data_IF_122619992108
#
_entry.id   IF_122619992108
#
_cell.length_a   1.000
_cell.length_b   1.000
_cell.length_c   1.000
_cell.angle_alpha   90.00
_cell.angle_beta   90.00
_cell.angle_gamma   90.00
#
_symmetry.space_group_name_H-M   'P 1'
#
loop_
_entity.id
_entity.type
_entity.pdbx_description
1 polymer ?
#
# COMPACT_ATOMS: atom_id res chain seq x y z
N UNK A 1 -37.85 11.12 1.47
CA UNK A 1 -36.77 11.42 1.03
C UNK A 1 -35.88 10.32 0.11
N UNK A 2 -35.52 10.48 -0.82
CA UNK A 2 -34.93 9.42 -1.40
C UNK A 2 -33.62 9.96 -2.38
N UNK A 3 -32.15 9.21 -2.85
CA UNK A 3 -31.39 9.80 -3.17
C UNK A 3 -31.55 10.45 -4.59
N UNK A 4 -32.75 10.01 -5.25
CA UNK A 4 -32.80 11.22 -6.71
C UNK A 4 -33.45 12.65 -6.13
N UNK A 5 -34.17 12.61 -5.08
CA UNK A 5 -34.31 13.91 -4.35
C UNK A 5 -33.74 14.63 -4.16
N UNK A 6 -31.90 14.01 -3.61
CA UNK A 6 -30.98 15.46 -3.59
C UNK A 6 -30.35 15.31 -5.03
N UNK A 7 -30.15 13.96 -5.67
CA UNK A 7 -29.48 14.48 -6.78
C UNK A 7 -30.07 15.02 -7.79
N UNK A 8 -31.55 15.83 -7.75
CA UNK A 8 -32.18 16.38 -8.76
C UNK A 8 -32.28 18.15 -7.91
N UNK A 9 -31.72 18.18 -6.69
CA UNK A 9 -31.64 19.44 -6.01
C UNK A 9 -30.45 19.80 -6.48
N UNK A 10 -29.40 18.68 -6.39
CA UNK A 10 -28.09 19.46 -6.94
C UNK A 10 -28.08 19.54 -8.49
N UNK A 11 -28.77 19.45 -8.74
CA UNK A 11 -29.03 19.47 -10.50
C UNK A 11 -29.65 20.93 -10.79
N UNK A 12 -30.42 21.06 -9.42
CA UNK A 12 -31.33 22.67 -9.96
C UNK A 12 -29.97 23.34 -9.43
N UNK A 13 -29.38 23.37 -8.16
CA UNK A 13 -28.95 24.39 -7.77
C UNK A 13 -27.27 24.68 -8.74
N UNK A 14 -27.06 23.59 -9.50
CA UNK A 14 -25.84 23.53 -10.61
C UNK A 14 -26.37 24.75 -12.11
N UNK A 15 -27.97 24.20 -12.29
CA UNK A 15 -28.35 24.93 -13.75
C UNK A 15 -29.60 26.01 -13.17
N UNK A 16 -29.56 26.41 -12.14
CA UNK A 16 -30.36 27.58 -11.59
C UNK A 16 -31.83 27.74 -12.79
N UNK A 17 -32.18 26.18 -12.92
CA UNK A 17 -33.47 26.27 -14.07
C UNK A 17 -34.12 25.17 -13.90
N UNK A 18 -35.10 25.30 -13.87
CA UNK A 18 -36.14 23.52 -13.69
C UNK A 18 -36.53 23.18 -15.14
N UNK A 19 -36.42 23.93 -15.74
CA UNK A 19 -36.56 22.72 -17.14
C UNK A 19 -35.54 22.63 -17.32
N UNK A 20 -33.91 23.08 -17.32
CA UNK A 20 -32.65 22.83 -17.73
C UNK A 20 -32.37 21.13 -16.80
N UNK A 21 -32.49 21.55 -15.66
CA UNK A 21 -32.55 20.24 -14.44
C UNK A 21 -33.51 19.53 -14.51
N UNK A 22 -34.67 19.25 -15.08
CA UNK A 22 -35.40 18.52 -15.56
C UNK A 22 -34.70 17.47 -16.71
N UNK A 23 -34.29 18.34 -18.01
CA UNK A 23 -33.80 17.81 -19.08
C UNK A 23 -32.46 17.20 -18.79
N UNK A 24 -31.92 17.67 -18.10
CA UNK A 24 -30.40 16.72 -17.46
C UNK A 24 -30.63 15.14 -16.61
N UNK A 25 -31.52 15.63 -15.96
CA UNK A 25 -32.62 14.12 -15.00
C UNK A 25 -33.26 13.55 -15.81
N UNK A 26 -33.56 13.51 -17.20
CA UNK A 26 -33.56 12.90 -17.87
C UNK A 26 -35.56 12.36 -17.39
N UNK A 27 -36.19 13.89 -16.98
CA UNK A 27 -37.78 13.77 -16.50
C UNK A 27 -38.38 15.21 -16.66
N UNK A 28 -39.84 15.21 -16.40
CA UNK A 28 -40.41 16.36 -17.33
C UNK A 28 -40.46 17.48 -16.31
N UNK A 29 -40.54 18.48 -16.32
CA UNK A 29 -40.47 19.86 -15.42
C UNK A 29 -41.39 19.35 -14.40
N UNK A 30 -42.55 19.40 -14.80
CA UNK A 30 -43.53 19.55 -13.87
C UNK A 30 -43.11 17.90 -12.86
N UNK A 31 -43.01 17.14 -13.04
CA UNK A 31 -42.15 15.90 -12.44
C UNK A 31 -41.38 15.99 -11.36
N UNK A 32 -40.31 17.01 -12.28
CA UNK A 32 -38.73 17.62 -11.58
C UNK A 32 -39.85 18.35 -10.50
N UNK A 33 -39.86 19.63 -10.73
CA UNK A 33 -40.66 20.36 -9.68
C UNK A 33 -41.47 20.06 -8.46
N UNK A 34 -42.04 18.95 -8.87
CA UNK A 34 -42.49 17.81 -7.57
C UNK A 34 -42.11 17.66 -6.52
N UNK A 35 -41.13 17.08 -7.22
CA UNK A 35 -39.96 16.43 -6.52
C UNK A 35 -39.16 17.18 -5.96
N UNK A 36 -38.51 18.34 -6.19
CA UNK A 36 -38.25 19.21 -4.90
C UNK A 36 -38.68 19.96 -4.33
N UNK A 37 -40.59 19.93 -4.57
CA UNK A 37 -40.91 20.68 -3.70
C UNK A 37 -41.12 19.39 -2.05
N UNK A 38 -41.94 18.27 -2.65
CA UNK A 38 -41.38 16.84 -1.56
C UNK A 38 -40.36 17.15 -0.94
N UNK A 39 -39.03 17.53 -1.56
CA UNK A 39 -38.16 17.36 -0.49
C UNK A 39 -38.04 18.76 0.04
N UNK A 40 -38.47 19.64 0.16
CA UNK A 40 -38.33 21.07 0.94
C UNK A 40 -39.56 20.96 1.98
N UNK A 41 -40.27 20.52 1.38
CA UNK A 41 -41.36 19.66 3.09
C UNK A 41 -40.86 18.81 3.74
N UNK A 42 -40.33 17.91 2.97
CA UNK A 42 -39.11 16.87 3.99
C UNK A 42 -38.36 17.55 4.91
N UNK A 43 -37.91 18.61 4.55
CA UNK A 43 -36.85 19.27 4.99
C UNK A 43 -37.64 20.83 5.68
N UNK A 44 -38.57 21.07 5.86
CA UNK A 44 -39.51 22.07 6.52
C UNK A 44 -38.64 23.07 6.39
N UNK A 45 -38.09 23.59 5.13
CA UNK A 45 -37.19 24.52 4.49
C UNK A 45 -37.44 24.67 3.19
N UNK A 46 -37.97 26.28 2.65
CA UNK A 46 -37.78 26.47 1.12
C UNK A 46 -36.29 27.26 0.82
N UNK A 47 -35.63 26.07 -0.51
CA UNK A 47 -34.54 25.92 -0.94
C UNK A 47 -34.62 26.69 -2.10
N UNK A 48 -35.42 27.43 -3.04
CA UNK A 48 -35.54 28.41 -4.18
C UNK A 48 -36.74 29.02 -4.06
N UNK A 49 -36.32 30.33 -4.23
CA UNK A 49 -37.64 31.27 -5.21
C UNK A 49 -38.03 30.99 -6.19
N UNK A 50 -39.02 30.66 -6.53
CA UNK A 50 -39.35 29.93 -7.54
C UNK A 50 -40.22 31.35 -8.44
N UNK A 51 -40.32 32.81 -7.47
CA UNK A 51 -40.87 33.69 -8.34
C UNK A 51 -40.05 34.64 -9.16
N UNK A 52 -38.35 33.74 -9.61
CA UNK A 52 -37.44 34.54 -9.71
C UNK A 52 -37.29 34.20 -11.04
N UNK A 53 -36.51 34.94 -12.45
CA UNK A 53 -35.83 34.54 -13.64
C UNK A 53 -34.52 35.18 -13.89
N UNK A 54 -33.43 34.33 -13.65
CA UNK A 54 -33.16 32.60 -13.26
C UNK A 54 -33.88 32.58 -11.73
N UNK A 55 -33.84 31.07 -11.78
CA UNK A 55 -34.68 30.90 -9.92
C UNK A 55 -33.37 31.17 -9.37
N UNK A 56 -33.86 32.03 -8.50
CA UNK A 56 -32.39 32.15 -7.38
C UNK A 56 -32.84 31.22 -6.15
N UNK A 57 -31.56 30.45 -5.58
CA UNK A 57 -30.90 29.94 -4.73
C UNK A 57 -31.18 30.17 -3.62
N UNK A 58 -32.11 30.17 -2.33
CA UNK A 58 -32.31 30.79 -0.85
C UNK A 58 -31.17 30.45 -0.12
N UNK A 59 -30.89 31.44 0.71
CA UNK A 59 -29.74 30.97 1.47
C UNK A 59 -29.21 29.62 1.90
N UNK A 60 -30.77 28.69 2.33
CA UNK A 60 -30.68 27.87 3.01
C UNK A 60 -30.15 26.61 1.98
N UNK A 61 -30.53 26.81 1.06
CA UNK A 61 -29.86 26.05 -0.03
C UNK A 61 -28.68 25.87 -0.45
N UNK A 62 -27.91 27.01 -0.06
CA UNK A 62 -26.33 27.48 -0.82
C UNK A 62 -25.67 27.01 0.49
N UNK A 63 -26.34 26.95 1.74
CA UNK A 63 -25.58 26.23 3.16
C UNK A 63 -25.98 24.90 2.70
N UNK A 64 -26.83 24.49 2.49
CA UNK A 64 -26.75 23.16 2.57
C UNK A 64 -26.26 22.20 1.47
N UNK A 65 -25.80 23.17 -0.07
CA UNK A 65 -24.92 22.33 -0.80
C UNK A 65 -23.99 21.40 -1.00
N UNK A 66 -23.15 21.96 -0.17
CA UNK A 66 -22.10 21.31 0.65
C UNK A 66 -21.76 20.18 1.01
N UNK A 67 -22.89 19.92 1.76
CA UNK A 67 -23.33 18.83 2.79
C UNK A 67 -24.21 17.59 1.57
N UNK A 68 -25.01 18.22 0.78
CA UNK A 68 -25.84 17.23 0.24
C UNK A 68 -24.87 16.70 -0.73
N UNK A 69 -23.96 17.40 -1.37
CA UNK A 69 -22.62 16.92 -2.16
C UNK A 69 -21.76 15.29 -1.78
N UNK A 70 -21.37 15.98 -0.57
CA UNK A 70 -20.69 15.21 0.33
C UNK A 70 -21.51 13.94 0.85
N UNK A 71 -22.40 14.02 1.40
CA UNK A 71 -23.57 12.75 1.64
C UNK A 71 -23.92 11.99 0.11
N UNK A 72 -24.42 12.71 -0.63
CA UNK A 72 -24.32 12.09 -2.61
C UNK A 72 -23.05 10.96 -2.93
N UNK A 73 -22.39 11.83 -2.16
CA UNK A 73 -20.09 11.30 -2.92
C UNK A 73 -20.18 10.25 -1.53
N UNK A 74 -20.78 10.13 -0.88
CA UNK A 74 -20.28 9.00 -0.10
C UNK A 74 -20.97 8.12 0.55
N UNK A 75 -22.32 8.29 -0.16
CA UNK A 75 -23.05 6.68 -0.68
C UNK A 75 -22.98 6.40 -2.30
N UNK A 76 -22.52 6.82 -2.89
CA UNK A 76 -21.79 5.87 -4.05
C UNK A 76 -20.89 5.72 -3.53
N UNK A 77 -20.05 5.90 -3.13
CA UNK A 77 -18.91 5.38 -2.60
C UNK A 77 -18.81 4.17 -1.64
N UNK A 78 -19.79 4.49 -0.73
CA UNK A 78 -20.11 3.20 -0.16
C UNK A 78 -20.84 1.86 -1.05
N UNK A 79 -22.33 2.41 -2.17
CA UNK A 79 -22.36 1.15 -3.06
C UNK A 79 -21.09 0.85 -3.89
N UNK A 80 -20.14 1.73 -4.16
CA UNK A 80 -18.99 0.95 -5.00
C UNK A 80 -18.38 -0.11 -4.45
N UNK A 81 -17.99 0.13 -3.45
CA UNK A 81 -17.43 -0.61 -2.08
C UNK A 81 -18.05 -2.09 -2.33
N UNK A 82 -19.39 -2.13 -1.56
CA UNK A 82 -20.30 -3.13 -2.00
C UNK A 82 -20.28 -3.87 -3.09
N UNK A 83 -20.37 -3.11 -4.59
CA UNK A 83 -20.44 -3.90 -5.80
C UNK A 83 -19.08 -4.04 -5.92
N UNK A 84 -17.80 -3.96 -5.26
CA UNK A 84 -16.37 -4.25 -5.63
C UNK A 84 -16.55 -5.05 -4.69
N UNK A 85 -16.99 -5.35 -3.38
CA UNK A 85 -17.35 -6.93 -2.40
C UNK A 85 -17.69 -7.61 -3.14
N UNK A 86 -18.77 -7.40 -3.65
CA UNK A 86 -19.69 -8.53 -4.34
C UNK A 86 -18.50 -9.18 -5.72
N UNK A 87 -17.91 -8.16 -6.82
CA UNK A 87 -16.96 -8.53 -7.74
C UNK A 87 -15.78 -9.42 -7.03
N UNK A 88 -15.60 -8.87 -5.83
CA UNK A 88 -14.05 -9.20 -5.39
C UNK A 88 -14.27 -10.79 -4.47
N UNK A 89 -15.23 -11.29 -4.58
CA UNK A 89 -15.15 -12.54 -3.89
C UNK A 89 -14.22 -13.69 -4.72
N UNK A 90 -13.65 -13.08 -5.39
CA UNK A 90 -12.77 -14.24 -5.99
C UNK A 90 -11.65 -13.85 -6.33
N UNK A 91 -11.20 -12.51 -6.12
CA UNK A 91 -9.75 -12.21 -5.48
C UNK A 91 -9.11 -12.45 -4.54
N UNK A 92 -7.67 -13.20 -4.91
CA UNK A 92 -7.05 -13.30 -3.21
C UNK A 92 -6.06 -12.68 -3.25
N UNK A 93 -6.51 -12.36 -2.11
CA UNK A 93 -5.95 -10.83 -1.03
C UNK A 93 -4.73 -11.59 -0.40
N UNK A 94 -3.40 -10.52 -0.77
CA UNK A 94 -2.15 -10.65 -0.29
C UNK A 94 -1.74 -9.09 0.74
N UNK A 95 -1.32 -9.26 1.60
CA UNK A 95 -0.53 -8.53 2.71
C UNK A 95 0.68 -8.42 2.57
N UNK A 96 1.28 -7.46 2.37
CA UNK A 96 2.80 -7.91 2.40
C UNK A 96 4.07 -6.50 2.43
N UNK A 97 4.67 -6.42 2.95
CA UNK A 97 5.97 -5.96 3.25
C UNK A 97 6.54 -5.21 2.07
N UNK A 98 6.55 -3.92 2.18
CA UNK A 98 6.58 -2.72 0.81
C UNK A 98 7.67 -3.52 -0.31
N UNK A 99 8.95 -4.09 0.31
CA UNK A 99 10.14 -4.24 -0.07
C UNK A 99 9.71 -5.61 -1.13
N UNK A 100 9.23 -6.56 -0.16
CA UNK A 100 8.57 -7.96 -0.77
C UNK A 100 7.63 -7.95 -1.17
N UNK A 101 6.74 -6.90 -1.85
CA UNK A 101 5.31 -6.40 -2.53
C UNK A 101 6.04 -6.36 -3.99
N UNK A 102 7.40 -5.64 -4.12
CA UNK A 102 8.08 -5.10 -5.22
C UNK A 102 9.06 -6.04 -5.79
N UNK A 103 9.41 -7.20 -5.05
CA UNK A 103 10.65 -8.02 -5.28
C UNK A 103 10.47 -9.50 -5.44
N UNK A 104 9.60 -9.86 -4.34
CA UNK A 104 9.35 -11.31 -4.45
C UNK A 104 8.04 -11.70 -4.99
N UNK A 105 7.17 -10.83 -4.58
CA UNK A 105 5.14 -11.12 -5.03
C UNK A 105 5.49 -10.74 -6.35
N UNK A 106 5.73 -10.39 -7.62
CA UNK A 106 5.49 -10.49 -8.41
C UNK A 106 6.03 -11.25 -8.78
N UNK A 107 7.11 -12.48 -9.13
CA UNK A 107 7.87 -14.04 -8.98
C UNK A 107 6.87 -14.60 -8.51
N UNK A 108 6.43 -15.03 -7.08
CA UNK A 108 5.24 -15.15 -6.56
C UNK A 108 4.01 -15.77 -7.60
N UNK A 109 3.47 -14.46 -7.78
CA UNK A 109 2.24 -14.62 -8.55
C UNK A 109 2.70 -15.22 -10.39
N UNK A 110 3.62 -14.83 -10.84
CA UNK A 110 4.29 -15.59 -11.90
C UNK A 110 4.11 -17.16 -11.97
N UNK A 111 4.91 -17.71 -11.24
CA UNK A 111 4.57 -18.77 -10.67
C UNK A 111 3.13 -19.23 -10.43
N UNK A 112 2.27 -18.91 -9.73
CA UNK A 112 0.90 -18.90 -8.80
C UNK A 112 0.60 -19.31 -10.59
N UNK A 113 0.26 -18.17 -11.47
CA UNK A 113 -0.68 -17.84 -12.63
C UNK A 113 -0.35 -19.09 -13.78
N UNK A 114 0.85 -20.02 -13.53
CA UNK A 114 1.42 -21.02 -14.56
C UNK A 114 0.04 -21.95 -14.02
N UNK A 115 -0.19 -22.49 -12.87
CA UNK A 115 -1.36 -23.04 -12.31
C UNK A 115 -2.40 -23.05 -12.51
N UNK A 116 -2.51 -21.94 -12.11
CA UNK A 116 -3.80 -21.14 -11.68
C UNK A 116 -4.37 -19.99 -12.54
N UNK A 117 -4.27 -20.12 -14.05
CA UNK A 117 -4.73 -18.88 -14.33
C UNK A 117 -5.55 -17.95 -14.72
N UNK A 118 -6.50 -18.43 -14.57
CA UNK A 118 -8.41 -17.74 -14.22
C UNK A 118 -8.09 -17.11 -13.14
N UNK A 119 -7.15 -17.17 -11.89
CA UNK A 119 -6.95 -16.02 -10.80
C UNK A 119 -6.91 -14.62 -10.36
N UNK A 120 -7.54 -13.56 -9.90
CA UNK A 120 -7.21 -12.80 -9.67
C UNK A 120 -6.87 -12.52 -8.33
N UNK A 121 -5.65 -11.23 -8.54
CA UNK A 121 -5.24 -11.18 -7.32
C UNK A 121 -4.82 -9.63 -6.82
N UNK A 122 -4.80 -9.75 -5.30
CA UNK A 122 -4.50 -7.78 -4.84
C UNK A 122 -3.32 -7.75 -3.90
N UNK A 123 -2.77 -7.07 -4.01
CA UNK A 123 -1.26 -6.83 -2.45
C UNK A 123 -1.72 -5.69 -2.49
N UNK A 124 -1.59 -6.16 -1.34
CA UNK A 124 -1.47 -4.34 -0.37
C UNK A 124 -0.62 -3.73 0.38
N UNK A 125 0.89 -3.74 -0.29
CA UNK A 125 1.50 -2.59 0.66
C UNK A 125 1.36 -2.42 1.91
N UNK A 126 2.53 -2.91 2.87
CA UNK A 126 2.35 -2.09 4.26
C UNK A 126 3.72 -1.90 4.66
N UNK A 127 3.51 -1.38 5.89
CA UNK A 127 5.03 -1.19 6.93
C UNK A 127 4.73 -2.70 7.46
N UNK A 128 6.20 -2.84 8.19
CA UNK A 128 5.65 -4.00 9.22
C UNK A 128 5.08 -3.92 10.35
N UNK A 129 4.56 -2.68 11.11
CA UNK A 129 3.88 -2.82 12.12
C UNK A 129 2.30 -2.51 11.58
N UNK A 130 1.95 -2.44 10.73
CA UNK A 130 0.78 -3.02 10.13
C UNK A 130 0.67 -3.89 9.33
N UNK A 131 1.19 -4.47 9.08
CA UNK A 131 1.51 -6.63 8.96
C UNK A 131 0.14 -6.68 9.45
N UNK A 132 -0.07 -7.05 10.76
CA UNK A 132 -1.03 -7.97 11.46
C UNK A 132 -2.27 -7.21 11.46
N UNK A 133 -2.29 -5.74 12.00
CA UNK A 133 -3.59 -5.06 11.71
C UNK A 133 -4.15 -5.17 9.94
N UNK A 134 -3.54 -5.35 9.08
CA UNK A 134 -3.98 -5.11 7.69
C UNK A 134 -4.55 -6.72 7.37
N UNK A 135 -3.55 -7.93 7.72
CA UNK A 135 -3.79 -9.03 7.65
C UNK A 135 -4.87 -9.83 8.21
N UNK A 136 -5.20 -9.35 9.55
CA UNK A 136 -6.35 -9.66 10.42
C UNK A 136 -7.68 -8.72 9.81
N UNK A 137 -7.67 -7.60 9.20
CA UNK A 137 -8.86 -7.17 8.21
C UNK A 137 -9.25 -7.50 6.96
N UNK A 138 -8.20 -8.03 5.89
CA UNK A 138 -8.43 -7.73 4.78
C UNK A 138 -7.77 -9.66 4.03
N UNK A 139 -6.38 -9.15 4.94
CA UNK A 139 -5.73 -10.36 4.38
C UNK A 139 -5.71 -11.71 4.39
N UNK A 140 -5.66 -12.49 3.28
CA UNK A 140 -5.53 -14.17 3.11
C UNK A 140 -4.22 -14.69 2.96
N UNK A 141 -3.15 -13.93 2.86
CA UNK A 141 -1.80 -14.14 2.59
C UNK A 141 -1.37 -13.27 3.20
N UNK A 142 -0.25 -12.85 4.16
CA UNK A 142 0.46 -12.32 4.34
C UNK A 142 2.42 -12.68 3.89
N UNK A 143 2.51 -11.88 3.19
CA UNK A 143 4.12 -12.41 3.10
C UNK A 143 5.09 -11.20 3.47
N UNK A 144 5.94 -11.49 4.29
CA UNK A 144 6.96 -10.93 5.22
C UNK A 144 8.40 -11.23 5.78
N UNK A 145 9.26 -10.76 6.10
CA UNK A 145 10.39 -10.88 6.44
C UNK A 145 10.34 -11.36 7.92
N UNK A 146 11.16 -12.04 8.47
CA UNK A 146 11.48 -12.56 9.76
C UNK A 146 12.68 -12.78 10.25
N UNK A 147 13.07 -12.36 11.30
CA UNK A 147 14.56 -12.69 12.18
C UNK A 147 13.85 -12.77 13.34
N UNK A 148 15.04 -13.70 14.10
CA UNK A 148 15.21 -13.82 15.52
C UNK A 148 14.86 -12.54 16.24
N UNK A 149 13.69 -12.94 17.17
CA UNK A 149 13.06 -11.81 18.47
C UNK A 149 12.20 -10.66 17.36
N UNK A 150 12.02 -10.83 16.43
CA UNK A 150 11.23 -10.16 15.12
C UNK A 150 10.23 -11.08 14.45
N UNK A 151 9.34 -11.89 15.69
CA UNK A 151 7.81 -12.68 15.15
C UNK A 151 6.32 -11.62 15.55
N UNK A 152 5.76 -11.97 14.92
CA UNK A 152 4.23 -11.50 14.71
C UNK A 152 3.56 -12.33 15.51
N UNK A 153 2.75 -11.75 16.24
CA UNK A 153 1.57 -12.08 17.39
C UNK A 153 0.39 -12.42 16.39
N UNK A 154 0.63 -13.39 16.06
CA UNK A 154 -0.95 -13.84 15.93
C UNK A 154 -1.69 -14.89 16.86
N UNK A 155 -1.50 -14.87 17.71
CA UNK A 155 -1.88 -15.73 18.83
C UNK A 155 -3.82 -16.03 18.67
N UNK A 156 -4.53 -14.70 18.52
CA UNK A 156 -5.46 -14.83 17.99
C UNK A 156 -6.31 -15.55 16.59
N UNK A 157 -5.45 -15.70 16.13
CA UNK A 157 -5.48 -15.83 14.30
C UNK A 157 -5.42 -17.54 14.76
N UNK A 158 -6.34 -18.12 13.56
CA UNK A 158 -5.54 -19.71 13.09
C UNK A 158 -5.03 -19.60 11.63
N UNK A 159 -3.71 -19.62 11.42
CA UNK A 159 -3.18 -19.36 10.20
C UNK A 159 -1.87 -20.64 10.00
N UNK A 160 -1.68 -21.11 9.04
CA UNK A 160 -0.24 -21.86 8.69
C UNK A 160 0.79 -20.78 8.27
N UNK A 161 2.26 -20.98 8.69
CA UNK A 161 3.35 -20.84 8.17
C UNK A 161 3.71 -21.35 7.34
N UNK A 162 4.49 -20.72 6.12
CA UNK A 162 5.17 -21.33 5.07
C UNK A 162 6.31 -20.67 5.12
N UNK A 163 7.79 -21.38 5.60
CA UNK A 163 8.84 -20.63 4.78
C UNK A 163 9.31 -20.68 3.37
N UNK A 164 9.57 -20.20 2.75
CA UNK A 164 10.09 -19.54 1.21
C UNK A 164 11.63 -19.44 1.00
N UNK A 165 12.36 -18.96 1.24
CA UNK A 165 13.45 -18.89 1.42
C UNK A 165 14.18 -18.20 2.09
N UNK A 166 15.41 -17.89 2.57
CA UNK A 166 16.27 -16.86 3.03
C UNK A 166 16.43 -15.80 2.15
N UNK A 167 16.48 -14.77 2.48
CA UNK A 167 16.90 -13.30 1.75
C UNK A 167 18.01 -12.62 2.72
N UNK A 168 19.06 -12.06 2.43
CA UNK A 168 20.19 -11.32 3.00
C UNK A 168 19.98 -9.53 2.93
N UNK A 169 20.24 -8.93 3.84
CA UNK A 169 20.27 -7.48 3.95
C UNK A 169 21.67 -7.19 3.87
N UNK A 170 21.86 -6.53 2.98
CA UNK A 170 23.39 -6.20 3.02
C UNK A 170 23.67 -4.68 2.49
N UNK A 171 24.69 -4.35 3.12
CA UNK A 171 25.74 -3.18 2.76
C UNK A 171 25.50 -2.76 1.53
N UNK A 172 25.35 -1.51 0.60
CA UNK A 172 25.54 -1.71 -0.79
C UNK A 172 25.76 0.12 -1.11
N UNK A 173 26.95 0.35 -2.29
CA UNK A 173 27.45 1.24 -2.33
C UNK A 173 27.45 1.14 -4.07
N UNK A 174 27.28 2.53 -4.66
CA UNK A 174 27.44 2.54 -6.40
C UNK A 174 29.37 2.52 -6.43
N UNK A 175 29.89 2.10 -7.20
CA UNK A 175 31.49 1.73 -8.15
C UNK A 175 31.86 3.27 -7.75
N UNK A 176 31.46 4.16 -7.99
CA UNK A 176 31.68 5.28 -8.15
C UNK A 176 31.72 6.38 -6.65
N UNK A 177 30.71 6.12 -6.15
CA UNK A 177 31.18 6.62 -4.67
C UNK A 177 32.21 5.67 -3.80
N UNK A 178 32.26 4.49 -4.23
CA UNK A 178 33.23 3.73 -3.19
C UNK A 178 34.59 4.00 -3.94
N UNK A 179 34.72 4.31 -5.08
CA UNK A 179 36.10 4.90 -5.52
C UNK A 179 36.44 6.62 -4.95
N UNK A 180 35.26 7.36 -4.74
CA UNK A 180 35.85 8.47 -3.75
C UNK A 180 35.61 8.33 -2.29
N UNK A 181 35.42 7.26 -1.75
CA UNK A 181 35.32 7.51 -0.63
C UNK A 181 37.01 6.61 -0.33
N UNK A 182 37.97 5.40 -1.64
CA UNK A 182 39.20 5.02 -1.11
C UNK A 182 39.94 5.99 -1.47
N UNK A 183 39.30 7.14 -2.71
CA UNK A 183 40.42 7.93 -2.96
C UNK A 183 40.80 9.22 -1.68
N UNK A 184 39.56 9.73 -1.29
CA UNK A 184 39.69 10.85 -0.12
C UNK A 184 40.27 10.10 1.00
N UNK A 185 40.57 8.75 1.38
CA UNK A 185 41.17 8.06 2.59
C UNK A 185 40.02 8.29 3.82
N UNK A 186 38.58 8.61 3.20
CA UNK A 186 37.63 9.22 4.23
C UNK A 186 37.12 7.75 4.62
N UNK A 187 37.33 6.46 3.96
CA UNK A 187 37.18 4.80 4.99
C UNK A 187 37.98 4.94 6.21
N UNK A 188 39.67 6.05 6.30
CA UNK A 188 40.59 5.56 6.79
C UNK A 188 40.22 6.87 7.95
N UNK A 189 39.55 7.71 7.56
CA UNK A 189 39.07 8.84 8.40
C UNK A 189 37.82 8.64 9.38
N UNK A 190 37.19 7.57 8.95
CA UNK A 190 35.96 7.01 9.59
C UNK A 190 34.77 7.14 9.48
N UNK A 191 34.45 8.46 8.93
CA UNK A 191 33.12 8.98 8.22
C UNK A 191 32.41 8.34 7.17
N UNK A 192 31.55 7.26 7.34
CA UNK A 192 30.67 6.66 5.93
C UNK A 192 29.29 7.57 5.85
N UNK A 193 29.40 7.79 4.69
CA UNK A 193 28.20 8.61 4.48
C UNK A 193 26.81 7.38 4.75
N UNK A 194 26.02 7.58 5.21
CA UNK A 194 24.88 5.99 5.28
C UNK A 194 23.67 7.01 4.86
N UNK A 195 22.75 6.00 4.24
CA UNK A 195 21.07 5.97 3.67
C UNK A 195 20.60 5.14 4.71
N UNK A 196 20.08 5.92 5.87
CA UNK A 196 19.03 5.01 6.47
C UNK A 196 17.76 4.83 6.25
N UNK A 197 17.72 3.86 6.91
CA UNK A 197 15.82 3.53 7.13
C UNK A 197 15.25 4.44 8.19
N UNK A 198 14.39 5.10 8.44
CA UNK A 198 13.73 6.16 9.24
C UNK A 198 13.23 5.15 10.49
N UNK A 199 13.06 5.74 11.48
CA UNK A 199 13.44 5.48 12.67
C UNK A 199 12.02 4.80 12.97
N UNK A 200 11.81 3.49 13.73
CA UNK A 200 10.31 2.85 14.29
C UNK A 200 10.01 1.94 12.58
N UNK A 201 10.91 1.93 11.54
CA UNK A 201 10.47 0.56 10.52
C UNK A 201 11.70 -0.72 11.13
N UNK A 202 11.07 -1.32 10.48
CA UNK A 202 11.12 -3.39 10.93
C UNK A 202 12.44 -3.00 9.92
N UNK A 203 13.14 -2.58 9.08
CA UNK A 203 14.68 -2.61 8.25
C UNK A 203 15.14 -1.89 9.70
N UNK A 204 14.53 -0.69 9.92
CA UNK A 204 15.37 0.51 10.69
C UNK A 204 16.09 -0.59 12.24
N UNK A 205 15.02 -1.40 12.36
CA UNK A 205 15.34 -2.38 13.90
C UNK A 205 16.43 -3.24 13.41
N UNK A 206 16.15 -3.84 12.57
CA UNK A 206 16.69 -4.56 12.01
C UNK A 206 18.13 -4.51 11.88
N UNK A 207 18.65 -3.21 11.23
CA UNK A 207 19.84 -2.70 10.78
C UNK A 207 20.49 -2.29 12.71
N UNK A 208 19.87 -1.25 13.55
CA UNK A 208 20.38 -1.28 14.47
C UNK A 208 20.84 -2.21 15.80
N UNK A 209 19.73 -3.38 15.81
CA UNK A 209 20.92 -4.30 16.41
C UNK A 209 22.05 -5.49 15.85
N UNK A 210 21.35 -5.41 14.55
CA UNK A 210 22.55 -6.42 13.98
C UNK A 210 23.61 -6.08 12.99
N UNK A 211 23.47 -5.05 12.37
CA UNK A 211 24.32 -4.57 11.75
C UNK A 211 25.50 -3.01 11.94
N UNK A 212 24.68 -2.25 12.63
CA UNK A 212 25.19 -1.00 13.06
C UNK A 212 25.95 -1.23 14.16
N UNK A 213 25.99 -2.30 14.99
CA UNK A 213 27.11 -2.01 16.54
C UNK A 213 28.49 -2.43 15.92
N UNK A 214 28.17 -3.55 14.91
CA UNK A 214 29.75 -3.74 14.22
C UNK A 214 30.60 -2.63 12.95
N UNK A 215 29.54 -1.44 12.60
CA UNK A 215 29.83 -0.23 11.80
C UNK A 215 30.71 0.39 12.87
N UNK A 216 29.54 0.40 13.84
CA UNK A 216 30.33 2.29 14.72
C UNK A 216 31.57 1.77 15.92
N UNK A 217 31.67 0.35 15.50
CA UNK A 217 33.10 -0.25 16.46
C UNK A 217 34.10 0.70 15.49
N UNK A 218 34.39 0.84 14.41
CA UNK A 218 35.37 0.85 13.92
C UNK A 218 35.17 2.31 12.88
N UNK A 219 34.25 3.07 12.44
CA UNK A 219 33.70 4.27 11.73
C UNK A 219 32.56 4.62 12.41
N UNK A 220 32.46 6.27 11.82
CA UNK A 220 31.54 7.36 12.87
C UNK A 220 30.61 6.83 11.49
N UNK A 221 29.26 7.37 11.36
CA UNK A 221 28.29 7.25 10.38
C UNK A 221 27.76 8.66 10.39
N UNK A 222 27.49 9.27 8.88
CA UNK A 222 27.35 10.70 8.75
C UNK A 222 25.74 10.11 8.41
N UNK A 223 24.66 10.52 8.11
CA UNK A 223 23.34 10.11 7.85
C UNK A 223 22.97 11.09 6.91
N UNK A 224 23.37 10.72 5.96
CA UNK A 224 23.05 11.61 4.67
C UNK A 224 21.59 11.95 4.63
N UNK A 225 21.39 10.57 4.24
CA UNK A 225 19.43 10.73 4.06
C UNK A 225 18.32 10.11 4.94
N UNK A 226 17.25 10.08 5.19
CA UNK A 226 16.72 8.88 5.68
C UNK A 226 15.60 8.64 5.13
N UNK A 227 14.72 7.30 4.93
CA UNK A 227 13.69 6.92 4.02
C UNK A 227 13.10 6.11 4.98
N UNK A 228 11.86 5.68 4.64
CA UNK A 228 10.69 4.46 5.00
C UNK A 228 10.77 3.58 3.94
N UNK A 229 11.36 3.74 2.53
CA UNK A 229 11.26 2.56 1.70
C UNK A 229 12.93 2.21 1.32
N UNK A 230 12.86 1.17 1.29
CA UNK A 230 13.91 0.44 0.55
C UNK A 230 14.05 0.88 -0.86
N UNK A 231 13.01 1.06 -1.65
CA UNK A 231 13.25 1.84 -3.13
C UNK A 231 13.68 3.31 -3.25
N UNK A 232 13.81 4.19 -2.68
CA UNK A 232 14.63 5.34 -2.16
C UNK A 232 15.57 5.28 -1.71
N UNK A 233 16.18 4.31 -1.10
CA UNK A 233 17.31 4.12 -0.60
C UNK A 233 18.43 3.84 -1.44
N UNK A 234 17.49 2.49 -2.40
CA UNK A 234 17.96 1.72 -3.89
C UNK A 234 18.44 3.32 -4.62
N UNK A 235 17.39 3.88 -4.77
CA UNK A 235 17.93 4.93 -6.29
C UNK A 235 18.99 6.09 -5.27
N UNK A 236 19.11 6.50 -4.45
CA UNK A 236 19.95 7.27 -3.81
C UNK A 236 21.12 6.38 -3.89
N UNK A 237 21.68 5.33 -3.59
CA UNK A 237 22.41 4.30 -3.54
C UNK A 237 23.15 4.39 -4.64
N UNK A 238 22.13 4.48 -5.71
CA UNK A 238 23.20 4.72 -7.53
C UNK A 238 23.01 6.02 -8.20
N UNK A 239 22.21 7.08 -7.17
CA UNK A 239 23.06 7.79 -7.09
C UNK A 239 24.09 8.41 -6.58
N UNK A 240 25.07 7.81 -6.30
CA UNK A 240 26.16 7.91 -5.37
C UNK A 240 25.87 9.00 -3.88
N UNK A 241 25.23 9.04 -3.55
CA UNK A 241 24.64 9.02 -2.32
C UNK A 241 25.01 8.75 -0.71
N UNK A 242 25.86 7.16 -1.03
CA UNK A 242 26.19 6.59 -0.05
C UNK A 242 25.78 5.20 0.35
N UNK A 243 26.19 4.62 1.26
CA UNK A 243 25.83 2.98 1.93
C UNK A 243 24.46 3.33 2.42
N UNK A 244 23.76 2.29 1.59
CA UNK A 244 22.57 1.78 2.36
C UNK A 244 22.18 -0.16 2.71
N UNK A 245 21.69 -0.50 3.12
CA UNK A 245 21.33 -1.45 3.58
C UNK A 245 19.84 -2.44 2.71
N UNK A 246 20.25 -2.56 1.51
CA UNK A 246 18.90 -3.58 1.14
C UNK A 246 19.03 -4.65 0.91
N UNK A 247 17.63 -5.36 1.16
CA UNK A 247 17.89 -6.49 0.81
C UNK A 247 18.10 -7.16 -0.48
N UNK A 248 18.92 -8.24 -0.92
CA UNK A 248 19.73 -8.58 -1.60
C UNK A 248 18.36 -9.39 -2.74
N UNK A 249 17.68 -9.80 -2.39
CA UNK A 249 16.62 -10.32 -3.44
C UNK A 249 16.15 -9.04 -4.31
N UNK A 250 15.58 -7.81 -3.86
CA UNK A 250 15.57 -6.55 -4.40
C UNK A 250 16.58 -6.27 -5.43
N UNK A 251 17.55 -6.14 -4.87
CA UNK A 251 18.62 -5.58 -5.97
C UNK A 251 19.52 -6.75 -7.00
N UNK A 252 19.37 -7.86 -6.94
CA UNK A 252 20.01 -8.65 -7.81
C UNK A 252 20.47 -8.38 -8.95
N UNK A 253 19.83 -6.95 -9.38
CA UNK A 253 19.96 -6.57 -11.13
C UNK A 253 21.28 -5.89 -11.03
N UNK A 254 20.81 -5.36 -9.89
CA UNK A 254 21.97 -3.68 -9.91
C UNK A 254 23.57 -4.60 -9.36
N UNK A 255 23.41 -5.74 -8.43
CA UNK A 255 24.81 -6.21 -8.20
C UNK A 255 24.98 -7.62 -9.27
N UNK A 256 24.15 -7.93 -10.19
CA UNK A 256 24.69 -8.48 -11.30
C UNK A 256 25.04 -7.76 -12.84
N UNK A 257 24.37 -6.22 -12.73
CA UNK A 257 25.32 -5.30 -13.68
C UNK A 257 26.55 -4.84 -12.90
N UNK A 258 26.88 -4.61 -11.66
CA UNK A 258 28.09 -3.98 -11.44
C UNK A 258 27.60 -2.79 -11.02
N UNK A 259 25.71 -2.27 -11.11
CA UNK A 259 25.85 -0.86 -10.37
C UNK A 259 25.88 -0.43 -9.08
N UNK A 260 25.61 -1.59 -8.88
CA UNK A 260 25.84 -1.64 -6.61
C UNK A 260 27.09 -2.68 -6.63
N UNK A 261 27.43 -2.44 -5.81
CA UNK A 261 28.68 -3.57 -4.95
C UNK A 261 28.27 -3.47 -3.86
N UNK A 262 28.52 -5.12 -2.84
CA UNK A 262 28.53 -5.39 -1.52
C UNK A 262 29.67 -4.40 -0.66
N UNK A 263 29.33 -4.45 0.07
CA UNK A 263 30.26 -4.12 1.16
C UNK A 263 30.35 -5.02 2.48
N UNK A 264 29.78 -5.91 2.44
CA UNK A 264 29.71 -7.21 3.40
C UNK A 264 30.58 -7.75 3.94
N UNK A 265 31.37 -8.02 3.29
CA UNK A 265 32.92 -7.71 3.86
C UNK A 265 33.45 -7.22 4.73
N UNK A 266 33.11 -6.12 4.81
CA UNK A 266 33.22 -4.87 5.39
C UNK A 266 32.49 -5.11 6.69
N UNK A 267 31.32 -4.83 6.74
CA UNK A 267 30.33 -4.28 7.38
C UNK A 267 29.17 -5.46 8.03
N UNK A 268 29.48 -6.55 7.14
CA UNK A 268 28.82 -8.12 7.36
C UNK A 268 27.30 -7.39 6.79
N UNK A 269 26.60 -8.55 7.09
CA UNK A 269 25.42 -8.84 6.74
C UNK A 269 24.38 -9.34 7.57
N UNK A 270 23.05 -9.34 7.53
CA UNK A 270 22.19 -9.82 8.06
C UNK A 270 20.82 -11.01 7.20
N UNK A 271 20.39 -12.51 7.74
CA UNK A 271 19.78 -13.17 7.42
C UNK A 271 18.32 -12.57 7.36
N UNK A 272 17.63 -12.42 6.60
CA UNK A 272 16.31 -12.45 6.48
C UNK A 272 15.28 -13.79 6.38
N UNK A 273 14.47 -14.47 6.90
CA UNK A 273 13.30 -15.13 6.74
C UNK A 273 12.45 -15.00 5.95
N UNK A 274 12.40 -15.03 4.61
CA UNK A 274 10.88 -15.12 3.94
C UNK A 274 9.83 -15.70 3.95
N UNK A 275 8.87 -15.09 4.75
CA UNK A 275 8.00 -16.15 5.14
C UNK A 275 6.64 -15.80 4.30
N UNK A 276 5.41 -16.67 4.28
CA UNK A 276 4.12 -16.68 3.97
C UNK A 276 3.44 -17.35 4.64
N UNK A 277 2.32 -16.49 5.87
CA UNK A 277 1.70 -16.48 6.44
C UNK A 277 -0.06 -16.92 5.68
N UNK A 278 -1.12 -17.80 5.86
CA UNK A 278 -1.95 -18.00 5.08
C UNK A 278 -2.96 -18.03 6.17
N UNK A 279 -4.00 -17.49 6.47
CA UNK A 279 -5.00 -17.48 6.94
C UNK A 279 -6.40 -18.92 6.96
N UNK A 280 -6.48 -19.30 7.72
CA UNK A 280 -7.25 -20.53 7.45
C UNK A 280 -8.58 -20.36 7.39
N UNK A 281 -9.68 -19.56 8.58
CA UNK A 281 -10.72 -19.25 8.61
C UNK A 281 -10.87 -18.23 7.48
N UNK A 282 -10.55 -18.04 6.27
CA UNK A 282 -10.70 -17.19 4.91
C UNK A 282 -11.40 -18.65 4.27
N UNK A 283 -12.93 -18.63 4.04
CA UNK A 283 -14.06 -19.49 3.58
C UNK A 283 -13.41 -19.88 1.71
N UNK A 284 -12.59 -19.16 1.00
CA UNK A 284 -11.75 -18.93 -0.46
C UNK A 284 -10.87 -20.43 -0.68
N UNK A 285 -12.06 -21.31 -1.19
CA UNK A 285 -11.61 -22.40 -2.16
C UNK A 285 -10.18 -22.20 -2.76
N UNK A 286 -10.30 -20.86 -3.53
CA UNK A 286 -9.43 -20.39 -4.25
C UNK A 286 -7.65 -20.14 -3.81
N UNK A 287 -7.94 -19.72 -2.46
CA UNK A 287 -7.24 -19.32 -1.46
C UNK A 287 -6.34 -20.64 -0.88
N UNK A 288 -7.51 -21.53 -0.35
CA UNK A 288 -6.61 -23.12 -0.36
C UNK A 288 -5.97 -23.49 -1.32
N UNK A 289 -6.00 -23.73 -2.00
CA UNK A 289 -5.77 -23.93 -3.38
C UNK A 289 -4.52 -23.40 -3.94
N UNK A 290 -4.21 -22.07 -3.67
CA UNK A 290 -2.63 -21.23 -3.82
C UNK A 290 -2.04 -21.46 -2.99
N UNK A 291 -2.71 -22.05 -1.41
CA UNK A 291 -1.28 -21.99 -0.37
C UNK A 291 -0.74 -24.07 -0.18
N UNK A 292 -1.88 -24.80 -1.07
CA UNK A 292 -1.94 -26.18 -1.47
C UNK A 292 -0.24 -26.20 -2.24
N UNK A 293 -0.84 -25.60 -3.35
CA UNK A 293 0.35 -25.66 -4.81
C UNK A 293 1.58 -24.96 -3.77
N UNK A 294 1.45 -23.47 -3.19
CA UNK A 294 2.96 -23.10 -2.27
C UNK A 294 3.41 -23.68 -1.78
N UNK A 295 2.71 -24.69 -0.47
CA UNK A 295 3.23 -25.60 0.55
C UNK A 295 4.03 -27.03 -0.33
N UNK A 296 3.35 -27.38 -1.44
CA UNK A 296 4.35 -28.33 -2.38
C UNK A 296 5.06 -28.13 -2.88
N UNK A 297 5.45 -27.01 -3.65
CA UNK A 297 6.37 -26.19 -4.25
C UNK A 297 7.71 -26.10 -3.45
N UNK A 298 7.48 -25.26 -2.12
CA UNK A 298 8.53 -24.69 -0.93
C UNK A 298 9.20 -25.54 -0.09
N UNK A 299 7.86 -27.24 0.22
CA UNK A 299 8.09 -27.96 1.21
C UNK A 299 9.08 -29.35 0.57
N UNK A 300 9.55 -29.36 -0.74
CA UNK A 300 10.44 -30.61 -1.22
C UNK A 300 11.26 -30.07 -0.68
N UNK A 301 11.94 -31.39 -0.10
CA UNK A 301 13.40 -31.05 0.85
C UNK A 301 14.15 -30.72 -0.44
N UNK A 302 14.94 -30.05 -0.53
CA UNK A 302 16.39 -29.70 -1.29
C UNK A 302 17.86 -31.13 -1.14
#
# INVERSE_FOLDING_TARGET
MDLKGLEDLLALLEEQSFTRAAKRRHVTQPAFSRRIRLLEEWLGVEIVDRRTKPVSILPAGKELEEGFRDMVTRLYALRSRLQAKSKNQDRISFVAQHTLAMSRFPLLIKAIKQQLPDTAYRVTPVNNYDCEAQFRKEGQFLLCYEVPHFEFDFSHLSFQRLFLNKDSLIPVISPDALHQFESTQSMLAGNIPMLMYQEGGFMADVIARTCLPRVMRDYQIEVICESAFSASLKEMALADMGVAWLAEGMIKKELNAGTLVSLDSYFGSTELDVVLYYRENNHSKQAKRVFEYLQSAFQLPG
#
